data_IF_397314388046
#
_entry.id   IF_397314388046
#
_cell.length_a   1.000
_cell.length_b   1.000
_cell.length_c   1.000
_cell.angle_alpha   90.00
_cell.angle_beta   90.00
_cell.angle_gamma   90.00
#
_symmetry.space_group_name_H-M   'P 1'
#
loop_
_entity.id
_entity.type
_entity.pdbx_description
1 polymer ?
#
# COMPACT_ATOMS: atom_id res chain seq x y z
N UNK A 1 -5.83 17.60 -13.79
CA UNK A 1 -4.68 17.07 -13.13
C UNK A 1 -5.30 15.70 -14.14
N UNK A 2 -4.43 14.83 -15.04
CA UNK A 2 -4.38 13.91 -15.77
C UNK A 2 -4.03 12.79 -14.71
N UNK A 3 -5.04 11.70 -14.40
CA UNK A 3 -4.70 11.07 -13.52
C UNK A 3 -4.53 9.55 -14.57
N UNK A 4 -3.07 9.02 -14.31
CA UNK A 4 -2.65 7.85 -14.94
C UNK A 4 -3.13 6.81 -15.00
N UNK A 5 -3.65 5.63 -15.46
CA UNK A 5 -4.08 4.20 -14.56
C UNK A 5 -2.86 3.55 -14.17
N UNK A 6 -2.70 2.88 -12.85
CA UNK A 6 -1.70 2.11 -12.68
C UNK A 6 -1.97 0.45 -12.69
N UNK A 7 -1.31 -0.14 -13.93
CA UNK A 7 -1.07 -1.66 -14.14
C UNK A 7 -0.77 -2.52 -13.48
N UNK A 8 -1.51 -3.59 -12.49
CA UNK A 8 -1.03 -4.57 -11.72
C UNK A 8 -1.10 -5.85 -12.38
N UNK A 9 0.29 -6.57 -12.27
CA UNK A 9 0.09 -8.15 -12.81
C UNK A 9 0.86 -8.67 -11.63
N UNK A 10 0.25 -10.15 -11.47
CA UNK A 10 0.25 -10.65 -10.46
C UNK A 10 -0.24 -12.35 -10.68
N UNK A 11 0.67 -13.28 -9.92
CA UNK A 11 0.15 -14.80 -10.46
C UNK A 11 -1.38 -15.24 -10.69
N UNK A 12 -2.38 -14.57 -9.55
CA UNK A 12 -3.49 -14.44 -10.23
C UNK A 12 -4.14 -13.92 -11.36
N UNK A 13 -3.28 -12.82 -12.09
CA UNK A 13 -3.46 -11.82 -13.26
C UNK A 13 -2.33 -11.92 -13.79
N UNK A 14 -1.96 -12.86 -14.58
CA UNK A 14 -0.56 -12.68 -15.30
C UNK A 14 -0.18 -12.09 -16.09
N UNK A 15 -1.21 -11.53 -17.11
CA UNK A 15 -0.92 -10.98 -18.17
C UNK A 15 -1.84 -9.57 -18.37
N UNK A 16 -0.59 -9.05 -18.93
CA UNK A 16 -0.86 -7.54 -19.34
C UNK A 16 -1.02 -7.43 -21.06
N UNK A 17 -1.67 -7.64 -22.34
CA UNK A 17 -1.81 -7.40 -23.42
C UNK A 17 -1.32 -5.77 -23.92
N UNK A 18 -0.58 -5.76 -24.45
CA UNK A 18 0.09 -4.20 -24.83
C UNK A 18 -0.34 -3.93 -26.27
N UNK A 19 -1.32 -3.38 -26.90
CA UNK A 19 -0.81 -2.43 -28.14
C UNK A 19 -0.19 -1.95 -28.34
N UNK A 20 0.36 -2.22 -29.63
CA UNK A 20 1.40 -1.18 -30.58
C UNK A 20 1.20 -1.44 -31.60
N UNK A 21 0.84 -0.43 -32.15
CA UNK A 21 0.00 -0.30 -33.42
C UNK A 21 -0.98 -1.34 -34.01
N UNK A 22 -0.02 -2.13 -34.93
CA UNK A 22 -1.17 -3.12 -35.10
C UNK A 22 -0.38 -4.40 -34.28
N UNK A 23 0.78 -4.63 -33.73
CA UNK A 23 1.25 -5.43 -33.28
C UNK A 23 0.49 -5.53 -31.77
N UNK A 24 0.89 -6.69 -30.79
CA UNK A 24 0.51 -7.16 -29.64
C UNK A 24 1.37 -8.09 -28.80
N UNK A 25 1.77 -7.31 -28.04
CA UNK A 25 2.90 -7.66 -26.81
C UNK A 25 2.28 -8.30 -25.46
N UNK A 26 2.15 -9.26 -25.18
CA UNK A 26 2.11 -9.50 -23.68
C UNK A 26 3.22 -9.47 -23.09
N UNK A 27 2.94 -8.44 -21.79
CA UNK A 27 3.74 -8.57 -20.19
C UNK A 27 3.38 -9.63 -19.66
N UNK A 28 4.38 -10.46 -19.33
CA UNK A 28 3.83 -11.81 -18.12
C UNK A 28 4.79 -11.77 -16.69
N UNK A 29 3.50 -11.99 -16.03
CA UNK A 29 4.10 -12.55 -14.55
C UNK A 29 4.87 -13.55 -14.51
N UNK A 30 6.17 -13.66 -14.36
CA UNK A 30 7.09 -14.43 -14.20
C UNK A 30 7.16 -14.31 -12.16
N UNK A 31 7.71 -16.08 -11.34
CA UNK A 31 7.20 -15.77 -10.19
C UNK A 31 8.27 -14.64 -9.14
N UNK A 32 9.37 -14.36 -10.17
CA UNK A 32 10.43 -13.38 -9.95
C UNK A 32 10.85 -12.45 -10.69
N UNK A 33 10.09 -12.43 -12.00
CA UNK A 33 10.39 -11.06 -12.78
C UNK A 33 9.14 -11.48 -13.99
N UNK A 34 8.81 -9.97 -14.62
CA UNK A 34 8.48 -10.05 -15.73
C UNK A 34 8.88 -10.24 -17.02
N UNK A 35 8.12 -11.15 -17.90
CA UNK A 35 8.50 -11.35 -19.30
C UNK A 35 8.05 -10.75 -20.43
N UNK A 36 8.29 -10.19 -21.25
CA UNK A 36 8.06 -9.92 -22.70
C UNK A 36 7.90 -10.74 -23.77
N UNK A 37 6.50 -11.29 -24.32
CA UNK A 37 6.54 -12.69 -24.97
C UNK A 37 5.61 -12.04 -26.64
N UNK A 38 6.21 -11.61 -27.63
CA UNK A 38 6.07 -11.38 -28.98
C UNK A 38 4.60 -12.09 -29.36
N UNK A 39 3.10 -11.72 -29.92
CA UNK A 39 2.38 -12.36 -29.82
C UNK A 39 1.85 -12.59 -28.89
N UNK A 40 0.51 -12.55 -28.24
CA UNK A 40 -0.40 -12.63 -26.93
C UNK A 40 -1.43 -13.52 -27.57
N UNK A 41 -0.71 -15.03 -27.51
CA UNK A 41 -2.02 -16.18 -27.82
C UNK A 41 -2.20 -16.49 -26.33
N UNK A 42 -2.25 -16.25 -25.52
CA UNK A 42 -2.73 -16.67 -23.90
C UNK A 42 -4.02 -15.77 -23.53
N UNK A 43 -4.84 -16.23 -23.45
CA UNK A 43 -6.40 -15.11 -22.40
C UNK A 43 -5.74 -15.12 -21.00
N UNK A 44 -5.66 -13.95 -20.49
CA UNK A 44 -5.11 -13.14 -18.91
C UNK A 44 -5.88 -12.18 -18.85
N UNK A 45 -5.47 -11.72 -17.83
CA UNK A 45 -6.11 -10.59 -17.42
C UNK A 45 -5.05 -9.70 -16.32
N UNK A 46 -5.61 -8.35 -15.92
CA UNK A 46 -4.10 -7.85 -15.08
C UNK A 46 -5.55 -7.05 -13.86
N UNK A 47 -4.66 -6.64 -13.41
CA UNK A 47 -6.05 -4.95 -12.40
C UNK A 47 -5.27 -4.07 -13.01
N UNK A 48 -6.61 -3.12 -13.08
CA UNK A 48 -6.23 -1.69 -13.71
C UNK A 48 -6.90 -0.87 -12.77
N UNK A 49 -5.44 -0.19 -12.15
CA UNK A 49 -6.48 0.56 -10.73
C UNK A 49 -6.44 2.23 -11.00
N UNK A 50 -7.30 2.60 -11.23
CA UNK A 50 -7.56 4.10 -11.67
C UNK A 50 -8.09 5.13 -10.61
N UNK A 51 -6.68 5.82 -9.73
CA UNK A 51 -6.68 6.89 -9.09
C UNK A 51 -8.19 7.30 -8.64
N UNK A 52 -8.74 6.95 -7.61
CA UNK A 52 -9.74 7.54 -6.72
C UNK A 52 -10.80 7.41 -7.45
N UNK A 53 -11.11 6.57 -8.73
CA UNK A 53 -12.15 5.81 -9.37
C UNK A 53 -12.49 4.41 -9.10
N UNK A 54 -11.83 3.83 -9.26
CA UNK A 54 -11.50 2.07 -8.93
C UNK A 54 -10.67 1.50 -9.07
N UNK A 55 -10.55 0.28 -9.25
CA UNK A 55 -10.02 -0.97 -9.12
C UNK A 55 -10.50 -2.05 -9.68
N UNK A 56 -10.07 -2.46 -11.36
CA UNK A 56 -10.86 -3.52 -12.06
C UNK A 56 -10.14 -4.54 -12.46
N UNK A 57 -10.08 -5.79 -12.78
CA UNK A 57 -9.88 -6.60 -13.38
C UNK A 57 -10.08 -6.55 -15.00
N UNK A 58 -9.13 -6.58 -15.47
CA UNK A 58 -9.20 -6.34 -17.20
C UNK A 58 -8.52 -7.11 -18.10
N UNK A 59 -9.41 -7.52 -19.17
CA UNK A 59 -8.23 -8.39 -20.29
C UNK A 59 -8.36 -7.60 -21.51
N UNK A 60 -8.68 -6.65 -21.65
CA UNK A 60 -7.88 -5.40 -22.85
C UNK A 60 -6.89 -4.89 -23.01
N UNK A 61 -6.64 -4.79 -24.49
CA UNK A 61 -5.07 -4.62 -24.57
C UNK A 61 -5.04 -3.25 -23.69
N UNK A 62 -3.63 -2.83 -23.39
CA UNK A 62 -3.63 -1.32 -22.72
C UNK A 62 -2.88 -0.91 -24.39
N UNK A 63 -2.88 0.32 -24.52
CA UNK A 63 -1.82 1.34 -25.33
C UNK A 63 -0.77 1.90 -24.15
N UNK A 64 0.53 2.12 -24.54
CA UNK A 64 1.34 3.11 -23.92
C UNK A 64 0.90 4.50 -24.35
N UNK A 65 1.86 5.32 -23.69
CA UNK A 65 1.70 6.59 -23.81
C UNK A 65 2.57 6.97 -24.91
N UNK A 66 2.43 7.81 -25.82
CA UNK A 66 3.55 7.74 -27.11
C UNK A 66 3.68 9.35 -26.85
N UNK A 67 4.96 9.39 -26.79
CA UNK A 67 5.60 10.81 -26.95
C UNK A 67 6.87 10.96 -28.35
N UNK A 68 6.45 11.62 -28.90
CA UNK A 68 7.41 11.54 -30.59
C UNK A 68 7.32 10.03 -30.80
N UNK A 69 8.61 9.21 -30.79
CA UNK A 69 8.90 8.05 -31.64
C UNK A 69 8.97 7.38 -30.62
N UNK A 70 8.89 7.13 -28.96
CA UNK A 70 8.60 6.74 -27.94
C UNK A 70 7.67 6.02 -27.20
N UNK A 71 7.40 4.84 -27.09
CA UNK A 71 6.35 4.47 -26.51
C UNK A 71 6.43 3.86 -25.18
N UNK A 72 5.63 4.57 -24.28
CA UNK A 72 6.30 4.10 -22.65
C UNK A 72 5.05 3.45 -21.82
N UNK A 73 4.92 2.73 -20.68
CA UNK A 73 4.16 2.18 -20.28
C UNK A 73 4.96 1.80 -18.53
N UNK A 74 4.09 2.00 -17.69
CA UNK A 74 4.42 1.77 -16.36
C UNK A 74 4.00 0.41 -15.94
N UNK A 75 4.31 -1.01 -15.54
CA UNK A 75 3.73 -1.92 -14.90
C UNK A 75 4.05 -2.38 -13.52
N UNK A 76 3.01 -2.67 -12.62
CA UNK A 76 3.41 -3.27 -11.25
C UNK A 76 3.40 -4.67 -11.14
N UNK A 77 4.17 -5.28 -10.76
CA UNK A 77 4.15 -6.60 -10.67
C UNK A 77 3.86 -6.92 -9.28
N UNK A 78 3.29 -7.59 -8.90
CA UNK A 78 3.59 -8.67 -7.19
C UNK A 78 3.86 -9.72 -7.26
N UNK A 79 5.47 -9.85 -7.38
CA UNK A 79 6.32 -10.68 -6.95
C UNK A 79 6.30 -11.50 -5.79
N UNK A 80 6.64 -12.76 -5.78
CA UNK A 80 6.85 -13.87 -4.72
C UNK A 80 7.07 -13.43 -2.96
N UNK A 81 7.32 -11.83 -2.88
CA UNK A 81 7.15 -11.29 -1.90
C UNK A 81 7.82 -9.37 -1.81
N UNK A 82 7.61 -9.40 -3.24
CA UNK A 82 7.86 -7.81 -3.09
C UNK A 82 6.75 -6.91 -4.48
N UNK A 83 6.72 -5.70 -4.14
CA UNK A 83 5.85 -5.09 -4.94
C UNK A 83 6.93 -3.99 -6.24
N UNK A 84 7.65 -4.57 -7.41
CA UNK A 84 8.14 -3.88 -8.27
C UNK A 84 7.19 -3.32 -9.18
N UNK A 85 8.16 -2.05 -9.34
CA UNK A 85 7.64 -0.81 -10.74
C UNK A 85 8.50 -1.14 -11.90
N UNK A 86 7.66 -1.75 -13.29
CA UNK A 86 8.79 -1.69 -14.20
C UNK A 86 7.91 -0.73 -15.36
N UNK A 87 9.05 0.31 -15.90
CA UNK A 87 9.07 1.17 -16.45
C UNK A 87 9.62 0.92 -18.06
N UNK A 88 8.49 0.41 -18.71
CA UNK A 88 9.20 -0.23 -19.97
C UNK A 88 8.65 1.26 -21.04
N UNK A 89 9.55 0.48 -21.89
CA UNK A 89 10.06 1.80 -23.06
C UNK A 89 10.35 1.49 -24.20
N UNK A 90 10.02 1.36 -25.18
CA UNK A 90 9.63 0.85 -26.72
C UNK A 90 10.31 1.86 -28.21
N UNK A 91 11.52 1.80 -28.63
CA UNK A 91 12.04 2.91 -29.69
C UNK A 91 12.54 1.63 -30.52
N UNK A 92 12.30 2.13 -31.62
CA UNK A 92 13.12 1.75 -32.93
C UNK A 92 13.13 -0.43 -32.58
N UNK A 93 11.61 -0.71 -32.51
CA UNK A 93 11.14 -2.16 -32.53
C UNK A 93 12.03 -2.83 -31.02
N UNK A 94 12.93 -1.79 -30.26
CA UNK A 94 13.51 -2.18 -29.45
C UNK A 94 12.73 -2.36 -27.91
N UNK A 95 12.28 -3.07 -27.24
CA UNK A 95 11.90 -2.58 -25.79
C UNK A 95 12.95 -2.97 -24.59
N UNK A 96 13.32 -1.85 -23.91
CA UNK A 96 13.85 -1.74 -22.78
C UNK A 96 12.78 -1.48 -21.36
N UNK A 97 13.44 -1.67 -20.76
CA UNK A 97 12.71 -1.98 -18.78
C UNK A 97 13.34 -1.16 -17.91
N UNK A 98 13.38 -0.38 -17.06
CA UNK A 98 13.85 -0.42 -16.01
C UNK A 98 12.90 -0.47 -14.67
N UNK A 99 13.54 -1.48 -13.32
CA UNK A 99 12.95 -2.10 -12.11
C UNK A 99 13.17 -1.11 -11.21
N UNK A 100 12.45 -0.89 -10.46
CA UNK A 100 12.37 0.04 -9.11
C UNK A 100 11.27 -0.99 -8.56
N UNK A 101 12.27 -0.80 -7.20
CA UNK A 101 11.17 -1.28 -5.59
C UNK A 101 10.49 -0.37 -5.32
N UNK A 102 9.04 -0.84 -4.99
CA UNK A 102 7.98 -0.10 -4.48
C UNK A 102 7.61 -0.22 -3.38
N UNK A 103 7.25 0.67 -2.07
CA UNK A 103 6.84 0.16 -1.35
C UNK A 103 5.44 1.00 -1.15
N UNK A 104 4.68 1.24 0.07
CA UNK A 104 3.33 1.78 0.44
C UNK A 104 2.95 2.95 -0.55
N UNK A 105 4.01 3.36 -1.55
CA UNK A 105 3.41 4.68 -2.27
C UNK A 105 2.87 3.99 -3.85
N UNK A 106 2.53 2.28 -3.67
CA UNK A 106 1.56 2.05 -4.74
C UNK A 106 0.20 2.57 -4.84
N UNK A 107 0.15 2.25 -2.95
CA UNK A 107 -1.22 2.43 -2.92
C UNK A 107 -2.08 3.50 -2.51
N UNK A 108 -1.12 5.06 -2.61
CA UNK A 108 -1.99 6.29 -3.14
C UNK A 108 -2.60 6.29 -3.95
N UNK A 109 -4.30 6.80 -3.59
CA UNK A 109 -5.05 7.11 -4.57
C UNK A 109 -5.89 5.58 -4.56
N UNK A 110 -5.55 4.54 -4.15
CA UNK A 110 -6.20 3.29 -4.36
C UNK A 110 -7.78 3.70 -4.22
N UNK A 111 -8.71 3.08 -5.05
CA UNK A 111 -9.56 3.03 -4.50
C UNK A 111 -10.50 1.66 -4.53
N UNK A 112 -11.39 1.22 -3.55
CA UNK A 112 -11.56 0.05 -3.27
C UNK A 112 -13.03 -0.30 -3.97
N UNK A 113 -13.51 0.33 -4.71
CA UNK A 113 -14.81 0.45 -5.39
C UNK A 113 -13.80 -0.45 -7.03
N UNK A 114 -15.11 -1.50 -7.44
CA UNK A 114 -15.03 -2.13 -8.60
C UNK A 114 -14.60 -3.90 -7.52
N UNK A 115 -13.82 -4.49 -8.97
CA UNK A 115 -13.94 -5.80 -8.60
C UNK A 115 -12.49 -6.60 -8.13
N UNK A 116 -11.60 -6.05 -7.48
CA UNK A 116 -9.90 -6.17 -7.63
C UNK A 116 -9.58 -5.61 -5.91
N UNK A 117 -10.84 -5.89 -5.35
CA UNK A 117 -10.52 -5.56 -4.07
C UNK A 117 -9.65 -6.65 -3.56
N UNK A 118 -9.80 -7.88 -3.67
CA UNK A 118 -8.64 -8.87 -2.70
C UNK A 118 -7.48 -9.24 -3.42
N UNK A 119 -7.23 -8.50 -4.86
CA UNK A 119 -5.86 -8.56 -5.01
C UNK A 119 -5.11 -7.30 -4.50
N UNK A 120 -6.20 -6.18 -4.41
CA UNK A 120 -5.17 -4.82 -3.68
C UNK A 120 -4.93 -5.67 -2.11
N UNK A 121 -5.50 -6.29 -1.47
CA UNK A 121 -5.27 -6.33 -0.01
C UNK A 121 -4.26 -7.34 0.06
N UNK A 122 -4.05 -8.35 -0.99
CA UNK A 122 -2.67 -8.85 -1.36
C UNK A 122 -1.14 -8.05 -1.24
N UNK A 123 -1.35 -6.99 -2.10
CA UNK A 123 -0.37 -5.79 -2.31
C UNK A 123 -0.36 -5.72 -0.93
N UNK A 124 -1.39 -5.07 -0.01
CA UNK A 124 -0.98 -4.32 0.96
C UNK A 124 -0.43 -5.65 1.78
N UNK A 125 -0.55 -6.36 2.30
CA UNK A 125 -0.43 -7.64 3.03
C UNK A 125 1.06 -8.22 2.54
N UNK A 126 1.35 -7.89 1.33
CA UNK A 126 3.27 -8.04 0.88
C UNK A 126 3.76 -6.66 1.66
N UNK A 127 3.56 -5.71 1.03
CA UNK A 127 3.92 -4.57 1.47
C UNK A 127 3.93 -4.60 2.85
N UNK A 128 3.19 -4.22 3.90
CA UNK A 128 3.44 -4.77 5.51
C UNK A 128 4.09 -5.76 6.03
N UNK A 129 3.73 -6.92 5.20
CA UNK A 129 4.94 -8.12 5.71
C UNK A 129 6.46 -7.82 5.44
N UNK A 130 6.55 -6.79 4.52
CA UNK A 130 8.11 -6.60 3.96
C UNK A 130 8.26 -5.40 5.58
N UNK A 131 7.41 -4.86 5.72
CA UNK A 131 7.97 -3.72 6.37
C UNK A 131 8.33 -4.43 8.02
N UNK A 132 7.04 -4.83 8.15
CA UNK A 132 7.76 -6.00 9.55
C UNK A 132 8.40 -6.87 9.58
N UNK A 133 9.70 -7.09 8.89
CA UNK A 133 10.33 -8.06 8.69
C UNK A 133 11.48 -7.29 8.48
N UNK A 134 11.79 -5.83 8.35
CA UNK A 134 12.97 -5.00 8.54
C UNK A 134 13.05 -4.57 10.51
N UNK A 135 13.35 -5.72 11.28
CA UNK A 135 13.30 -5.57 12.65
C UNK A 135 13.62 -4.54 13.85
N UNK A 136 12.91 -3.48 13.72
CA UNK A 136 13.11 -2.15 14.47
C UNK A 136 12.12 -2.51 15.73
N UNK A 137 12.76 -1.45 16.58
CA UNK A 137 12.20 -2.17 18.22
C UNK A 137 10.96 -1.44 17.83
N UNK A 138 10.47 -0.39 17.55
CA UNK A 138 9.38 0.38 17.31
C UNK A 138 8.68 0.50 16.29
N UNK A 139 7.42 0.31 15.29
CA UNK A 139 6.68 0.54 14.25
C UNK A 139 6.31 1.72 14.23
N UNK A 140 5.98 2.12 13.46
CA UNK A 140 5.14 3.42 12.60
C UNK A 140 4.62 3.35 11.41
N UNK A 141 3.27 3.75 11.32
CA UNK A 141 2.24 4.07 10.22
C UNK A 141 1.67 5.06 10.28
N UNK A 142 1.63 5.72 9.14
CA UNK A 142 0.62 6.82 9.05
C UNK A 142 0.04 6.57 7.58
N UNK A 143 -1.63 6.61 8.20
CA UNK A 143 -2.67 6.54 7.20
C UNK A 143 -3.18 7.74 6.98
N UNK A 144 -4.46 7.75 5.85
CA UNK A 144 -4.99 9.05 5.31
C UNK A 144 -6.43 8.48 4.94
N UNK A 145 -7.09 8.04 5.15
CA UNK A 145 -8.10 7.47 4.25
C UNK A 145 -10.00 7.90 4.25
N UNK A 146 -10.70 7.54 3.21
CA UNK A 146 -11.66 8.04 3.10
C UNK A 146 -12.50 6.70 3.73
N UNK A 147 -13.04 7.42 4.67
CA UNK A 147 -13.76 5.79 5.15
C UNK A 147 -15.42 6.05 4.89
N UNK A 148 -16.44 5.43 4.68
CA UNK A 148 -18.00 5.28 4.99
C UNK A 148 -18.33 5.03 6.16
N UNK A 149 -18.15 5.11 7.01
CA UNK A 149 -18.22 5.40 8.49
C UNK A 149 -17.22 5.67 9.99
N UNK A 150 -18.00 5.49 10.99
CA UNK A 150 -16.86 5.86 12.38
C UNK A 150 -15.79 4.01 11.91
N UNK A 151 -14.40 5.00 12.34
CA UNK A 151 -13.61 3.60 12.53
C UNK A 151 -13.69 4.04 14.23
N UNK A 152 -13.44 2.58 15.00
CA UNK A 152 -13.73 2.08 16.11
C UNK A 152 -12.33 1.36 16.55
N UNK A 153 -12.00 1.50 18.12
CA UNK A 153 -10.55 0.59 17.97
C UNK A 153 -11.18 0.17 19.74
N UNK A 154 -11.95 -0.93 19.38
CA UNK A 154 -12.48 -1.56 20.67
C UNK A 154 -11.21 -2.54 21.46
N UNK A 155 -11.33 -2.14 23.03
CA UNK A 155 -10.16 -3.17 23.59
C UNK A 155 -8.99 -2.05 24.02
N UNK A 156 -9.38 -0.80 23.65
CA UNK A 156 -8.31 -0.11 23.82
C UNK A 156 -8.60 1.65 24.48
N UNK A 157 -7.59 2.07 25.86
CA UNK A 157 -8.40 3.37 26.85
C UNK A 157 -8.38 4.20 25.51
N UNK A 158 -9.47 4.97 25.52
CA UNK A 158 -9.84 6.28 24.81
C UNK A 158 -9.17 7.50 25.35
N UNK A 159 -8.45 8.48 25.05
CA UNK A 159 -8.49 9.85 25.76
C UNK A 159 -8.66 10.88 24.78
N UNK A 160 -9.10 11.72 25.04
CA UNK A 160 -9.10 13.12 24.11
C UNK A 160 -8.16 14.02 24.74
N UNK A 161 -7.65 14.54 23.59
CA UNK A 161 -6.49 15.59 23.54
C UNK A 161 -6.93 16.60 22.28
N UNK A 162 -7.42 18.31 22.50
CA UNK A 162 -8.00 19.23 21.37
C UNK A 162 -8.66 18.11 20.75
N UNK A 163 -8.57 18.09 19.23
CA UNK A 163 -9.00 17.72 18.47
C UNK A 163 -9.02 16.26 17.93
N UNK A 164 -8.00 15.32 18.44
CA UNK A 164 -7.48 14.33 18.39
C UNK A 164 -7.46 13.45 19.78
N UNK A 165 -8.09 11.88 19.66
CA UNK A 165 -8.55 11.27 20.33
C UNK A 165 -6.86 9.83 20.34
N UNK A 166 -6.94 9.26 21.43
CA UNK A 166 -5.75 8.55 21.48
C UNK A 166 -6.19 7.20 21.74
N UNK A 167 -5.57 6.54 21.20
CA UNK A 167 -5.94 4.65 21.78
C UNK A 167 -5.01 4.31 22.40
N UNK A 168 -5.20 3.86 23.36
CA UNK A 168 -3.45 2.97 23.72
C UNK A 168 -4.11 1.69 24.52
N UNK A 169 -2.86 0.55 24.60
CA UNK A 169 -2.90 -0.39 25.13
C UNK A 169 -1.88 -0.90 25.70
N UNK A 170 -1.13 -1.70 26.07
CA UNK A 170 0.39 -2.29 26.37
C UNK A 170 0.78 -2.65 25.05
N UNK A 171 2.34 -1.94 24.55
CA UNK A 171 2.66 -1.55 23.42
C UNK A 171 2.12 -1.30 22.19
N UNK A 172 1.16 -0.60 22.19
CA UNK A 172 0.18 0.16 20.86
C UNK A 172 -0.55 1.25 21.08
N UNK A 173 0.16 2.42 20.55
CA UNK A 173 -0.77 3.72 20.31
C UNK A 173 -1.44 3.96 19.27
N UNK A 174 -2.61 4.17 19.26
CA UNK A 174 -3.18 5.12 17.90
C UNK A 174 -3.42 6.11 18.33
N UNK A 175 -3.18 6.99 17.31
CA UNK A 175 -3.56 8.24 16.90
C UNK A 175 -4.62 8.60 16.02
N UNK A 176 -5.98 9.23 16.31
CA UNK A 176 -7.01 9.09 15.37
C UNK A 176 -7.56 10.84 15.30
N UNK A 177 -7.03 10.96 13.94
CA UNK A 177 -8.20 12.82 13.32
C UNK A 177 -9.21 12.54 12.82
N UNK A 178 -10.38 12.72 12.95
CA UNK A 178 -11.28 12.76 11.82
C UNK A 178 -11.55 14.13 11.33
N UNK A 179 -12.19 14.15 10.23
CA UNK A 179 -12.79 15.13 9.69
C UNK A 179 -13.40 15.06 8.53
N UNK A 180 -15.03 14.91 8.78
CA UNK A 180 -16.04 14.34 8.32
C UNK A 180 -16.00 12.93 7.68
N UNK A 181 -15.82 12.47 6.55
CA UNK A 181 -15.51 10.92 5.80
C UNK A 181 -13.92 10.82 5.72
N UNK A 182 -12.90 11.61 5.90
CA UNK A 182 -11.69 11.47 5.98
C UNK A 182 -11.17 11.02 7.77
N UNK A 183 -10.57 10.27 7.77
CA UNK A 183 -9.83 9.71 9.06
C UNK A 183 -8.31 9.69 8.74
N UNK A 184 -7.26 10.18 9.44
CA UNK A 184 -6.10 9.87 9.84
C UNK A 184 -5.43 9.61 11.37
N UNK A 185 -5.25 8.21 10.82
CA UNK A 185 -4.40 7.35 11.88
C UNK A 185 -2.93 7.38 11.85
N UNK A 186 -2.35 7.39 12.99
CA UNK A 186 -0.88 7.31 13.22
C UNK A 186 -1.26 6.11 14.32
N UNK A 187 -0.40 4.92 13.95
CA UNK A 187 -0.09 3.77 14.88
C UNK A 187 1.55 4.35 15.38
N UNK A 188 1.69 3.58 16.68
CA UNK A 188 3.00 3.40 17.05
C UNK A 188 2.99 1.81 17.68
N UNK A 189 3.43 1.03 17.50
CA UNK A 189 3.91 -0.01 17.97
C UNK A 189 5.17 -0.78 18.26
N UNK A 190 5.19 -0.88 19.77
CA UNK A 190 6.62 -1.73 20.07
C UNK A 190 6.83 -3.04 19.26
N UNK A 191 7.55 -4.46 19.35
CA UNK A 191 7.62 -5.96 18.41
C UNK A 191 6.44 -6.36 19.31
N UNK A 192 6.15 -6.64 20.51
CA UNK A 192 5.45 -7.12 20.79
C UNK A 192 3.78 -7.00 20.41
N UNK A 193 3.78 -5.93 19.71
CA UNK A 193 2.24 -4.92 19.70
C UNK A 193 2.11 -5.58 18.01
N UNK A 194 3.30 -6.13 17.22
CA UNK A 194 3.20 -6.56 15.78
C UNK A 194 2.05 -6.79 15.76
N UNK A 195 1.38 -7.94 15.62
CA UNK A 195 0.27 -8.32 14.93
C UNK A 195 -0.85 -7.89 15.47
N UNK A 196 -1.11 -6.83 16.83
CA UNK A 196 -2.47 -5.94 16.46
C UNK A 196 -1.97 -4.89 15.69
N UNK A 197 -0.64 -4.05 15.54
CA UNK A 197 -0.45 -3.00 14.47
C UNK A 197 -0.95 -3.58 12.97
N UNK A 198 -0.38 -4.80 12.49
CA UNK A 198 -0.88 -5.20 10.98
C UNK A 198 -2.19 -5.01 10.96
N UNK A 199 -2.74 -6.08 12.27
CA UNK A 199 -4.17 -6.42 11.63
C UNK A 199 -5.17 -4.96 11.72
N UNK A 200 -4.45 -3.81 12.49
CA UNK A 200 -5.22 -2.58 12.71
C UNK A 200 -5.33 -2.06 11.30
N UNK A 201 -4.42 -2.49 10.75
CA UNK A 201 -3.91 -1.40 8.92
C UNK A 201 -4.34 -1.83 8.56
N UNK A 202 -4.48 -3.47 8.13
CA UNK A 202 -5.60 -3.92 7.15
C UNK A 202 -6.85 -3.97 7.31
N UNK A 203 -7.57 -3.69 9.03
CA UNK A 203 -8.40 -3.01 9.28
C UNK A 203 -9.00 -2.07 8.86
N UNK A 204 -8.12 -0.82 9.12
CA UNK A 204 -8.91 0.45 8.23
C UNK A 204 -8.58 0.12 7.14
N UNK A 205 -7.88 -0.23 6.25
CA UNK A 205 -7.52 -0.71 4.62
C UNK A 205 -8.79 -0.72 4.11
N UNK A 206 -9.41 -2.20 4.91
CA UNK A 206 -10.55 -3.02 4.50
C UNK A 206 -11.90 -2.26 4.76
N UNK A 207 -11.86 -1.18 5.55
CA UNK A 207 -12.75 -0.17 6.04
C UNK A 207 -13.06 1.33 5.28
N UNK A 208 -11.61 1.29 4.12
CA UNK A 208 -11.18 2.46 3.25
C UNK A 208 -12.22 2.44 2.31
N UNK A 209 -13.14 3.77 1.43
CA UNK A 209 -13.10 3.57 0.19
C UNK A 209 -11.87 4.14 -0.65
N UNK A 210 -11.17 4.80 0.25
CA UNK A 210 -10.19 5.54 -0.80
C UNK A 210 -9.15 5.57 0.04
N UNK A 211 -7.34 5.04 -0.28
CA UNK A 211 -6.22 5.41 0.33
C UNK A 211 -5.80 6.52 -0.04
N UNK A 212 -5.94 7.67 0.70
CA UNK A 212 -5.28 9.27 -0.02
C UNK A 212 -3.77 8.77 0.35
N UNK A 213 -3.50 8.24 1.96
CA UNK A 213 -1.94 8.53 1.81
C UNK A 213 -1.35 7.32 3.02
N UNK A 214 -0.25 6.94 2.77
CA UNK A 214 -0.39 5.44 3.67
C UNK A 214 1.39 5.37 3.74
N UNK A 215 2.22 5.92 4.54
CA UNK A 215 3.52 6.02 4.98
C UNK A 215 3.87 5.09 6.30
N UNK A 216 4.78 4.10 5.87
CA UNK A 216 4.93 2.90 7.43
C UNK A 216 6.92 3.95 7.26
N UNK A 217 7.32 3.50 8.77
CA UNK A 217 8.01 4.45 9.24
C UNK A 217 7.92 5.84 9.89
N UNK A 218 6.53 6.33 9.67
CA UNK A 218 6.20 7.55 9.48
C UNK A 218 4.88 7.95 10.25
N UNK A 219 5.19 8.75 11.33
CA UNK A 219 4.01 9.29 11.95
C UNK A 219 3.42 11.08 11.39
N UNK A 220 1.91 11.14 11.79
CA UNK A 220 1.68 12.41 11.00
C UNK A 220 2.17 13.64 11.54
N UNK A 221 2.72 14.76 10.95
CA UNK A 221 3.32 15.74 11.33
C UNK A 221 2.76 16.60 12.54
N UNK A 222 1.33 16.37 12.61
CA UNK A 222 0.65 17.13 13.83
C UNK A 222 0.50 16.73 15.43
N UNK A 223 1.92 15.49 15.39
CA UNK A 223 1.57 14.28 16.46
C UNK A 223 3.02 14.62 16.76
N UNK A 224 3.79 15.50 17.87
CA UNK A 224 4.76 15.30 18.75
C UNK A 224 4.78 14.22 19.57
N UNK A 225 4.76 13.22 19.43
CA UNK A 225 4.97 11.61 20.19
C UNK A 225 6.45 11.98 20.97
N UNK A 226 6.77 12.32 22.15
CA UNK A 226 8.37 11.96 22.38
C UNK A 226 7.84 10.26 23.24
N UNK A 227 8.24 9.42 22.53
CA UNK A 227 8.73 8.15 22.60
C UNK A 227 8.84 7.33 24.38
N UNK A 228 9.24 8.66 25.02
CA UNK A 228 9.81 8.44 26.50
C UNK A 228 8.76 7.40 27.69
N UNK A 229 7.29 7.42 26.84
CA UNK A 229 6.15 7.09 27.57
C UNK A 229 5.83 5.33 27.48
N UNK A 230 6.96 4.62 26.85
CA UNK A 230 7.52 3.35 27.01
C UNK A 230 8.17 2.25 27.70
N UNK A 231 8.22 3.07 28.83
CA UNK A 231 8.83 2.51 30.16
C UNK A 231 7.72 1.65 30.94
N UNK A 232 8.47 0.79 30.35
CA UNK A 232 7.16 -0.56 31.29
C UNK A 232 7.39 -0.30 33.10
N UNK A 233 6.14 -0.14 33.34
CA UNK A 233 5.82 0.54 34.64
C UNK A 233 7.18 -0.71 35.96
N UNK A 234 7.51 -2.21 35.55
CA UNK A 234 8.04 -2.97 36.09
C UNK A 234 9.21 -2.55 36.25
N UNK A 235 9.86 -1.41 35.18
CA UNK A 235 11.29 -0.59 35.03
C UNK A 235 11.71 0.57 36.29
N UNK A 236 10.33 0.88 36.64
CA UNK A 236 10.54 2.12 36.97
C UNK A 236 10.15 1.94 39.01
N UNK A 237 9.77 0.54 38.86
CA UNK A 237 9.44 0.18 40.92
C UNK A 237 10.87 -0.08 41.29
N UNK A 238 11.86 0.11 40.40
CA UNK A 238 13.46 -0.47 41.17
C UNK A 238 14.39 0.67 41.68
N UNK A 239 13.33 2.01 41.65
CA UNK A 239 14.41 2.84 41.44
C UNK A 239 13.67 3.98 43.47
N UNK A 240 13.07 3.29 44.36
CA UNK A 240 12.85 3.53 45.33
C UNK A 240 12.37 2.87 46.27
N UNK A 241 13.38 1.66 46.12
CA UNK A 241 13.70 1.00 47.67
C UNK A 241 15.30 0.66 47.77
N UNK A 242 15.32 2.31 48.49
CA UNK A 242 16.67 1.93 49.43
C UNK A 242 16.71 3.38 49.84
N UNK A 243 16.00 4.21 50.96
CA UNK A 243 16.20 5.55 52.03
C UNK A 243 15.38 5.68 52.71
#
# INVERSE_FOLDING_TARGET
MIVLPKFLIMRRHPILPLRLDDELLCIMHRDNYIDFVPSCGEAGNYVMLIPYQGSYIESKPVRPIIWGDLSSIEVYALLRGELALYELSIKDGKASYIRYRVNEEFLRGVSFHGNAMNELLSVVDTVLRNYIKSSFMIYTAYLRLMVNGSVKFPGYREYVRGKVRIYGNDGLIIVKESSGDEVRVSLVSTIEGINNFTSIIMSLIKSSRVINDIRLGRIGHSIKLLLDVFIPNNLLTAVNKDS
#
